data_IF_294851298994
#
_entry.id   IF_294851298994
#
_cell.length_a   1.000
_cell.length_b   1.000
_cell.length_c   1.000
_cell.angle_alpha   90.00
_cell.angle_beta   90.00
_cell.angle_gamma   90.00
#
_symmetry.space_group_name_H-M   'P 1'
#
loop_
_entity.id
_entity.type
_entity.pdbx_description
1 polymer ?
#
# COMPACT_ATOMS: atom_id res chain seq x y z
N UNK A 1 -5.29 -33.12 9.91
CA UNK A 1 -5.01 -33.29 11.11
C UNK A 1 -3.76 -34.57 10.56
N UNK A 2 -2.42 -34.02 11.44
CA UNK A 2 -1.26 -35.23 11.27
C UNK A 2 -1.50 -36.63 11.39
N UNK A 3 -2.59 -36.91 12.38
CA UNK A 3 -3.11 -38.26 12.17
C UNK A 3 -4.13 -38.83 11.20
N UNK A 4 -4.62 -37.59 10.14
CA UNK A 4 -5.52 -37.84 9.19
C UNK A 4 -5.54 -36.95 8.10
N UNK A 5 -4.44 -37.33 7.49
CA UNK A 5 -3.64 -36.58 6.09
C UNK A 5 -5.34 -36.53 5.47
N UNK A 6 -5.03 -35.72 4.99
CA UNK A 6 -6.51 -35.17 3.76
C UNK A 6 -8.27 -35.35 4.20
N UNK A 7 -8.04 -35.68 5.55
CA UNK A 7 -9.73 -35.36 6.13
C UNK A 7 -9.71 -33.88 6.69
N UNK A 8 -10.71 -33.04 6.35
CA UNK A 8 -11.10 -31.82 7.03
C UNK A 8 -12.28 -31.76 7.93
N UNK A 9 -11.61 -31.39 9.24
CA UNK A 9 -12.77 -31.17 10.62
C UNK A 9 -13.20 -30.12 10.42
N UNK A 10 -14.55 -29.25 10.24
CA UNK A 10 -15.27 -28.36 10.39
C UNK A 10 -15.66 -28.38 11.92
N UNK A 11 -15.36 -27.48 12.47
CA UNK A 11 -15.60 -26.79 13.71
C UNK A 11 -16.16 -25.09 14.24
N UNK A 12 -16.95 -25.04 15.06
CA UNK A 12 -16.96 -23.60 15.61
C UNK A 12 -16.43 -23.10 17.06
N UNK A 13 -15.96 -21.71 16.65
CA UNK A 13 -15.08 -21.36 17.63
C UNK A 13 -16.26 -21.06 18.97
N UNK A 14 -16.45 -21.57 19.80
CA UNK A 14 -17.58 -21.02 21.38
C UNK A 14 -17.26 -20.20 21.94
N UNK A 15 -15.24 -19.98 22.18
CA UNK A 15 -14.87 -19.40 23.40
C UNK A 15 -13.59 -18.48 23.28
N UNK A 16 -13.56 -17.60 23.83
CA UNK A 16 -12.04 -16.84 23.20
C UNK A 16 -11.69 -17.01 24.73
N UNK A 17 -10.65 -17.15 25.43
CA UNK A 17 -10.21 -16.95 26.66
C UNK A 17 -9.92 -15.22 26.51
N UNK A 18 -9.79 -14.32 27.70
CA UNK A 18 -9.72 -13.18 27.41
C UNK A 18 -8.18 -12.95 28.25
N UNK A 19 -7.81 -14.53 28.91
CA UNK A 19 -5.84 -14.12 29.30
C UNK A 19 -5.12 -14.93 28.24
N UNK A 20 -4.23 -13.43 28.03
CA UNK A 20 -2.83 -13.72 27.05
C UNK A 20 -1.56 -14.22 27.84
N UNK A 21 -1.17 -15.69 27.43
CA UNK A 21 -0.13 -16.29 27.89
C UNK A 21 1.19 -15.46 27.90
N UNK A 22 1.94 -14.75 28.31
CA UNK A 22 2.71 -14.11 28.22
C UNK A 22 4.06 -14.53 28.13
N UNK A 23 4.25 -15.88 28.45
CA UNK A 23 5.46 -16.59 27.86
C UNK A 23 5.39 -17.34 26.27
N UNK A 24 4.37 -17.80 25.62
CA UNK A 24 4.21 -17.92 24.50
C UNK A 24 3.95 -17.11 23.34
N UNK A 25 3.25 -15.54 23.95
CA UNK A 25 2.00 -15.25 23.48
C UNK A 25 0.86 -15.43 22.92
N UNK A 26 0.10 -16.31 23.42
CA UNK A 26 -1.12 -17.12 22.68
C UNK A 26 -1.97 -16.95 23.31
N UNK A 27 -3.13 -17.43 22.98
CA UNK A 27 -4.45 -17.14 23.27
C UNK A 27 -4.74 -18.51 23.24
N UNK A 28 -6.02 -18.67 24.69
CA UNK A 28 -6.47 -20.12 24.50
C UNK A 28 -7.92 -20.07 23.92
N UNK A 29 -7.91 -20.88 23.07
CA UNK A 29 -9.56 -20.79 22.00
C UNK A 29 -10.26 -22.18 22.48
N UNK A 30 -11.37 -21.98 22.72
CA UNK A 30 -12.09 -23.18 22.74
C UNK A 30 -13.29 -23.31 21.44
N UNK A 31 -12.88 -24.52 20.85
CA UNK A 31 -13.75 -24.78 19.76
C UNK A 31 -14.47 -26.40 19.63
N UNK A 32 -15.68 -26.40 19.36
CA UNK A 32 -16.28 -27.72 19.14
C UNK A 32 -16.40 -28.01 17.33
N UNK A 33 -15.86 -29.21 17.51
CA UNK A 33 -16.19 -29.91 16.31
C UNK A 33 -16.97 -31.02 15.98
N UNK A 34 -17.44 -31.51 15.20
CA UNK A 34 -18.29 -32.73 14.90
C UNK A 34 -17.74 -33.97 14.44
N UNK A 35 -17.31 -35.17 15.45
CA UNK A 35 -16.85 -36.52 15.74
C UNK A 35 -17.36 -36.87 15.35
N UNK A 36 -18.09 -37.16 14.27
CA UNK A 36 -18.98 -38.31 13.34
C UNK A 36 -18.35 -39.43 13.55
N UNK A 37 -17.93 -40.62 14.13
CA UNK A 37 -17.10 -41.60 14.23
C UNK A 37 -16.26 -42.03 14.93
N UNK A 38 -15.70 -40.84 15.93
CA UNK A 38 -15.07 -40.75 17.06
C UNK A 38 -13.85 -41.00 16.54
N UNK A 39 -13.43 -40.34 15.54
CA UNK A 39 -11.88 -40.14 14.63
C UNK A 39 -10.79 -38.96 15.49
N UNK A 40 -11.91 -38.22 16.29
CA UNK A 40 -11.14 -37.48 17.18
C UNK A 40 -10.97 -37.66 18.61
N UNK A 41 -9.94 -37.90 19.07
CA UNK A 41 -9.57 -38.35 20.23
C UNK A 41 -8.84 -37.72 21.36
N UNK A 42 -9.19 -37.58 22.83
CA UNK A 42 -8.29 -36.69 23.29
C UNK A 42 -6.88 -36.77 23.38
N UNK A 43 -6.03 -34.91 23.75
CA UNK A 43 -4.80 -35.08 23.50
C UNK A 43 -4.21 -35.51 21.65
N UNK A 44 -4.77 -35.40 21.26
CA UNK A 44 -4.53 -35.08 19.64
C UNK A 44 -4.50 -34.24 19.52
N UNK A 45 -2.58 -33.46 18.45
CA UNK A 45 -2.38 -32.82 18.20
C UNK A 45 -2.80 -32.12 16.92
N UNK A 46 -2.92 -31.00 16.60
CA UNK A 46 -3.44 -30.26 15.38
C UNK A 46 -3.20 -29.17 14.85
N UNK A 47 -3.54 -29.00 13.84
CA UNK A 47 -3.33 -28.06 13.10
C UNK A 47 -4.73 -27.40 12.84
N UNK A 48 -5.46 -25.51 13.02
CA UNK A 48 -6.49 -25.34 12.71
C UNK A 48 -6.35 -23.67 11.49
N UNK A 49 -6.82 -23.66 10.68
CA UNK A 49 -6.81 -22.13 10.39
C UNK A 49 -8.76 -22.06 10.42
N UNK A 50 -8.51 -20.21 10.75
CA UNK A 50 -9.36 -19.54 11.49
C UNK A 50 -9.95 -18.60 10.52
N UNK A 51 -11.13 -18.99 9.84
CA UNK A 51 -11.99 -18.23 8.92
C UNK A 51 -12.49 -17.43 9.32
N UNK A 52 -12.30 -16.16 9.40
CA UNK A 52 -12.89 -14.87 10.02
C UNK A 52 -14.01 -14.30 8.56
N UNK A 53 -15.14 -14.75 8.79
CA UNK A 53 -15.67 -13.55 7.78
C UNK A 53 -15.89 -12.08 8.06
N UNK A 54 -14.79 -11.74 7.23
CA UNK A 54 -14.81 -9.87 7.87
C UNK A 54 -16.02 -9.59 6.42
N UNK A 55 -16.44 -8.75 7.45
CA UNK A 55 -17.74 -8.06 7.16
C UNK A 55 -17.74 -7.90 5.37
N UNK A 56 -19.06 -7.74 4.80
CA UNK A 56 -19.30 -7.03 3.69
C UNK A 56 -18.39 -5.74 3.66
N UNK A 57 -17.88 -5.54 2.41
CA UNK A 57 -17.23 -4.20 2.05
C UNK A 57 -16.60 -4.40 0.64
N UNK A 58 -16.30 -3.55 -0.17
CA UNK A 58 -15.70 -3.15 -1.25
C UNK A 58 -14.11 -3.10 -1.35
N UNK A 59 -13.59 -3.77 -1.64
CA UNK A 59 -12.37 -4.30 -2.23
C UNK A 59 -11.59 -3.51 -2.85
N UNK A 60 -10.70 -2.80 -2.21
CA UNK A 60 -9.86 -1.54 -3.43
C UNK A 60 -8.11 -2.03 -2.88
N UNK A 61 -7.63 -1.90 -4.08
CA UNK A 61 -6.29 -2.60 -4.06
C UNK A 61 -5.47 -1.35 -3.24
N UNK A 62 -4.31 -1.90 -2.90
CA UNK A 62 -3.68 -0.77 -1.62
C UNK A 62 -2.81 0.45 -2.43
N UNK A 63 -2.31 -0.12 -3.72
CA UNK A 63 -1.66 0.91 -4.52
C UNK A 63 -2.84 2.16 -4.66
N UNK A 64 -4.09 1.45 -4.51
CA UNK A 64 -4.91 2.91 -5.21
C UNK A 64 -5.51 4.15 -3.92
N UNK A 65 -4.90 3.66 -2.40
CA UNK A 65 -5.12 4.51 -1.41
C UNK A 65 -4.18 5.08 -1.35
N UNK A 66 -4.53 6.77 -0.94
CA UNK A 66 -3.25 7.33 -0.23
C UNK A 66 -3.54 7.13 1.05
N UNK A 67 -2.50 6.95 2.10
CA UNK A 67 -2.72 7.47 3.25
C UNK A 67 -2.23 8.55 4.00
N UNK A 68 -2.99 9.54 4.12
CA UNK A 68 -2.30 10.78 4.73
C UNK A 68 -2.57 10.99 6.40
N UNK A 69 -2.08 10.34 6.94
CA UNK A 69 -1.74 10.64 8.49
C UNK A 69 -3.22 9.41 9.02
N UNK A 70 -4.15 10.13 9.25
CA UNK A 70 -5.52 9.53 9.89
C UNK A 70 -6.75 9.49 8.89
N UNK A 71 -6.15 9.93 7.94
CA UNK A 71 -7.33 10.03 6.73
C UNK A 71 -6.79 8.96 5.40
N UNK A 72 -7.35 8.52 4.87
CA UNK A 72 -7.27 7.78 3.92
C UNK A 72 -8.30 8.45 2.57
N UNK A 73 -7.47 8.88 1.48
CA UNK A 73 -8.11 8.74 0.53
C UNK A 73 -7.86 8.71 -1.02
N UNK A 74 -9.24 7.95 -1.98
CA UNK A 74 -9.14 7.67 -2.96
C UNK A 74 -9.57 8.32 -4.13
N UNK A 75 -8.99 8.48 -5.19
CA UNK A 75 -9.26 9.53 -6.95
C UNK A 75 -10.19 8.67 -7.36
N UNK A 76 -11.54 9.21 -7.64
CA UNK A 76 -13.16 8.84 -8.00
C UNK A 76 -13.16 9.16 -9.24
N UNK A 77 -13.37 8.65 -10.48
CA UNK A 77 -13.47 9.45 -11.88
C UNK A 77 -14.88 10.06 -11.59
N UNK A 78 -15.21 11.45 -12.02
CA UNK A 78 -16.48 11.71 -12.03
C UNK A 78 -17.07 11.50 -13.48
N UNK A 79 -16.76 11.53 -14.32
CA UNK A 79 -16.59 11.88 -15.88
C UNK A 79 -15.85 12.64 -16.51
N UNK A 80 -15.85 12.93 -17.92
CA UNK A 80 -15.05 13.40 -18.38
C UNK A 80 -13.47 13.70 -18.34
N UNK A 81 -12.91 12.40 -17.67
CA UNK A 81 -11.89 11.80 -17.51
C UNK A 81 -10.79 12.62 -16.47
N UNK A 82 -12.02 13.29 -15.49
CA UNK A 82 -11.50 14.18 -14.73
C UNK A 82 -11.58 13.28 -13.25
N UNK A 83 -10.72 13.49 -12.29
CA UNK A 83 -10.58 12.36 -11.03
C UNK A 83 -10.79 13.20 -9.81
N UNK A 84 -11.69 13.17 -8.73
CA UNK A 84 -11.50 13.79 -7.63
C UNK A 84 -11.05 12.70 -6.31
N UNK A 85 -10.95 13.58 -5.44
CA UNK A 85 -10.42 13.16 -4.13
C UNK A 85 -11.74 13.04 -3.12
N UNK A 86 -11.45 11.42 -3.22
CA UNK A 86 -12.73 11.16 -2.01
C UNK A 86 -11.77 10.21 -0.81
N UNK A 87 -12.38 11.11 0.55
CA UNK A 87 -12.26 10.53 1.91
C UNK A 87 -12.87 9.07 1.76
N UNK A 88 -12.36 8.15 2.20
CA UNK A 88 -12.64 7.14 2.48
C UNK A 88 -12.31 6.28 3.96
N UNK A 89 -12.92 5.50 4.73
CA UNK A 89 -12.93 4.50 5.91
C UNK A 89 -12.19 2.83 5.45
N UNK A 90 -11.11 2.96 5.62
CA UNK A 90 -10.65 1.58 5.56
C UNK A 90 -10.53 0.74 6.76
N UNK A 91 -11.00 -0.49 6.47
CA UNK A 91 -10.96 -1.00 7.19
C UNK A 91 -10.13 -2.18 7.49
N UNK A 92 -10.34 -3.83 7.33
CA UNK A 92 -9.22 -4.60 7.37
C UNK A 92 -8.23 -5.09 5.91
N UNK A 93 -7.13 -5.30 5.94
CA UNK A 93 -6.27 -5.82 4.89
C UNK A 93 -6.59 -7.11 4.68
N UNK A 94 -6.63 -7.32 2.96
CA UNK A 94 -6.71 -8.75 2.76
C UNK A 94 -6.00 -8.65 1.45
N UNK A 95 -4.28 -9.10 2.21
CA UNK A 95 -2.94 -9.35 1.05
C UNK A 95 -2.82 -8.15 0.42
N UNK A 96 -2.93 -7.52 -0.51
CA UNK A 96 -2.82 -6.41 -1.56
C UNK A 96 -4.08 -5.21 -1.61
N UNK A 97 -5.02 -5.81 -0.64
CA UNK A 97 -6.31 -5.17 -1.12
C UNK A 97 -6.77 -4.29 0.21
N UNK A 98 -7.66 -3.60 0.55
CA UNK A 98 -8.08 -2.57 1.61
C UNK A 98 -9.26 -2.90 1.61
N UNK A 99 -10.42 -3.46 2.47
CA UNK A 99 -11.59 -3.50 2.48
C UNK A 99 -12.13 -1.70 3.09
N UNK A 100 -12.67 -1.34 2.00
CA UNK A 100 -13.79 0.03 2.27
C UNK A 100 -14.79 -0.26 3.15
N UNK A 101 -15.17 0.44 4.64
CA UNK A 101 -16.15 0.75 4.93
C UNK A 101 -17.12 1.33 4.82
N UNK A 102 -16.96 2.60 4.13
CA UNK A 102 -17.32 4.06 3.42
C UNK A 102 -16.79 4.90 3.26
N UNK A 103 -17.48 5.71 1.82
CA UNK A 103 -16.70 6.62 1.07
C UNK A 103 -16.92 5.86 -0.11
N UNK A 104 -17.13 5.05 -0.77
CA UNK A 104 -17.31 4.54 -2.10
C UNK A 104 -18.31 3.17 -2.34
N UNK A 105 -19.10 3.43 -3.44
CA UNK A 105 -19.87 2.95 -3.80
C UNK A 105 -19.49 1.46 -4.92
N UNK A 106 -20.17 0.64 -4.84
CA UNK A 106 -20.07 -0.45 -5.52
C UNK A 106 -20.15 0.23 -7.15
N UNK A 107 -19.69 -0.44 -8.41
CA UNK A 107 -19.33 0.53 -9.44
C UNK A 107 -18.29 1.91 -9.59
N UNK A 108 -17.94 2.51 -8.67
CA UNK A 108 -17.22 3.87 -8.75
C UNK A 108 -16.31 3.22 -9.24
N UNK A 109 -15.68 3.94 -10.48
CA UNK A 109 -14.41 3.77 -11.11
C UNK A 109 -13.13 4.46 -10.55
N UNK A 110 -11.83 3.80 -10.11
CA UNK A 110 -11.08 4.71 -9.37
C UNK A 110 -9.99 4.01 -10.02
N UNK A 111 -8.80 4.98 -9.48
CA UNK A 111 -7.52 5.13 -10.33
C UNK A 111 -6.40 4.21 -9.28
N UNK A 112 -6.09 2.96 -10.45
CA UNK A 112 -5.58 2.14 -10.09
C UNK A 112 -3.85 2.48 -9.11
N UNK A 113 -3.39 3.63 -9.53
CA UNK A 113 -2.31 4.20 -8.34
C UNK A 113 -2.26 5.44 -8.12
N UNK A 114 -2.61 5.51 -6.59
CA UNK A 114 -3.06 7.26 -6.21
C UNK A 114 -1.89 7.96 -6.62
N UNK A 115 -0.74 7.10 -6.50
CA UNK A 115 0.77 8.28 -6.99
C UNK A 115 0.52 8.77 -8.28
N UNK A 116 0.00 8.14 -9.51
CA UNK A 116 0.50 8.24 -10.79
C UNK A 116 -0.39 9.67 -11.22
N UNK A 117 -1.59 10.48 -10.30
CA UNK A 117 -2.10 11.40 -10.77
C UNK A 117 -1.10 13.06 -10.22
N UNK A 118 -0.61 12.25 -9.36
CA UNK A 118 0.22 13.91 -8.51
C UNK A 118 1.46 14.33 -9.89
N UNK A 119 2.00 13.11 -10.73
CA UNK A 119 2.63 12.91 -11.41
C UNK A 119 2.15 13.81 -12.65
N UNK A 120 0.64 13.56 -13.49
CA UNK A 120 0.21 13.86 -14.16
C UNK A 120 -0.02 15.22 -14.25
N UNK A 121 -0.34 15.70 -13.25
CA UNK A 121 -0.77 17.38 -13.00
C UNK A 121 0.63 17.99 -13.41
N UNK A 122 2.16 17.66 -12.83
CA UNK A 122 3.08 18.11 -12.80
C UNK A 122 4.04 18.14 -14.02
N UNK A 123 3.55 17.78 -14.98
CA UNK A 123 3.93 17.17 -15.99
C UNK A 123 3.28 18.21 -17.07
N UNK A 124 2.19 18.62 -16.33
CA UNK A 124 1.16 19.51 -17.27
C UNK A 124 1.39 21.04 -17.16
N UNK A 125 1.90 21.31 -15.62
CA UNK A 125 2.70 22.44 -15.45
C UNK A 125 3.86 22.74 -15.87
N UNK A 126 4.60 21.69 -16.26
CA UNK A 126 6.08 22.32 -17.04
C UNK A 126 6.46 22.33 -17.84
N UNK A 127 4.86 22.50 -19.13
CA UNK A 127 4.57 22.53 -20.22
C UNK A 127 4.61 24.06 -21.01
N UNK A 128 5.28 25.12 -20.83
CA UNK A 128 4.92 26.59 -21.20
C UNK A 128 5.53 26.72 -22.12
N UNK A 129 5.40 26.60 -22.99
CA UNK A 129 6.25 27.15 -24.25
C UNK A 129 6.59 28.71 -24.56
N UNK A 130 8.18 28.78 -23.42
CA UNK A 130 9.24 30.13 -23.90
C UNK A 130 9.48 30.09 -25.65
N UNK A 131 8.71 30.61 -25.96
CA UNK A 131 8.56 30.91 -27.35
C UNK A 131 9.11 32.78 -27.27
N UNK A 132 10.23 32.67 -28.61
CA UNK A 132 10.54 33.79 -28.87
C UNK A 132 11.97 34.37 -28.32
N UNK A 133 12.98 34.97 -29.46
CA UNK A 133 12.70 34.95 -30.45
C UNK A 133 14.25 35.29 -31.00
N UNK A 134 15.60 34.83 -32.45
CA UNK A 134 15.97 35.32 -33.27
C UNK A 134 17.26 35.83 -32.30
N UNK A 135 18.47 35.67 -32.93
CA UNK A 135 19.46 36.31 -34.04
C UNK A 135 20.88 37.01 -33.24
N UNK A 136 22.06 36.17 -33.75
CA UNK A 136 23.13 36.56 -33.98
C UNK A 136 24.28 35.72 -33.42
N UNK A 137 24.89 35.45 -35.05
CA UNK A 137 26.35 34.92 -35.22
C UNK A 137 27.26 35.83 -34.78
N UNK A 138 28.27 34.96 -33.67
CA UNK A 138 29.51 35.25 -33.53
C UNK A 138 30.86 34.43 -32.60
N UNK A 139 31.11 33.38 -33.74
CA UNK A 139 32.29 33.43 -33.22
C UNK A 139 33.18 33.86 -33.03
N UNK A 140 34.38 34.46 -31.67
CA UNK A 140 35.62 34.04 -32.12
C UNK A 140 36.42 33.59 -31.13
N UNK A 141 37.06 32.35 -31.46
CA UNK A 141 38.71 32.12 -31.64
C UNK A 141 39.15 32.47 -30.21
N UNK A 142 39.92 31.15 -30.51
CA UNK A 142 41.46 30.85 -29.70
C UNK A 142 42.20 32.35 -29.22
N UNK A 143 43.01 32.43 -28.26
CA UNK A 143 44.16 33.09 -27.96
C UNK A 143 44.79 32.49 -26.88
N UNK A 144 45.72 31.29 -27.25
CA UNK A 144 46.92 31.63 -26.79
C UNK A 144 47.76 31.86 -26.00
N UNK A 145 48.84 32.73 -25.25
CA UNK A 145 49.90 33.03 -24.76
C UNK A 145 50.18 32.92 -23.28
N UNK A 146 50.75 31.93 -22.53
CA UNK A 146 52.17 31.82 -22.23
C UNK A 146 52.96 32.62 -21.50
N UNK A 147 53.69 32.21 -20.78
CA UNK A 147 54.94 32.63 -19.86
C UNK A 147 54.47 33.58 -18.45
N UNK A 148 54.65 33.17 -17.79
CA UNK A 148 55.50 33.48 -16.46
C UNK A 148 56.31 34.70 -16.41
N UNK A 149 56.78 35.07 -15.27
CA UNK A 149 57.37 35.43 -14.13
C UNK A 149 57.47 35.57 -12.64
N UNK A 150 58.64 35.32 -11.67
CA UNK A 150 58.98 35.25 -10.66
C UNK A 150 58.77 36.53 -9.42
N UNK A 151 59.23 36.21 -8.62
CA UNK A 151 59.78 37.38 -7.19
C UNK A 151 59.05 38.16 -6.90
N UNK A 152 58.58 38.86 -5.67
CA UNK A 152 59.52 38.42 -4.18
C UNK A 152 58.91 38.89 -3.39
N UNK A 153 59.60 38.63 -1.66
CA UNK A 153 59.19 39.07 -0.73
C UNK A 153 57.98 38.75 -0.01
N UNK A 154 57.77 38.82 1.63
CA UNK A 154 58.59 39.04 2.62
C UNK A 154 58.09 39.79 3.43
N UNK A 155 59.11 38.85 4.83
CA UNK A 155 57.90 39.58 6.38
C UNK A 155 56.47 39.37 6.57
N UNK A 156 56.50 38.73 8.57
CA UNK A 156 56.74 39.03 9.08
C UNK A 156 56.21 37.40 10.07
#
# INVERSE_FOLDING_TARGET
>A
LRAYPGEEFSGRVTFIYPVINSQTRTIKVRSVFSNHGGKLKPQMYGETVFNKTSGQGLLVPTDAVIIAGKRAVVWTKTGDGMFEARNVQIGNRFGDKYQILSGLNEGDEIAATGGFLIDSESQLKTGMPTGHQHGGTSTPAEQKKTSSDKMDGMKM
#
